data_IF_661828955031
#
_entry.id   IF_661828955031
#
_cell.length_a   1.000
_cell.length_b   1.000
_cell.length_c   1.000
_cell.angle_alpha   90.00
_cell.angle_beta   90.00
_cell.angle_gamma   90.00
#
_symmetry.space_group_name_H-M   'P 1'
#
loop_
_entity.id
_entity.type
_entity.pdbx_description
1 polymer ?
#
# COMPACT_ATOMS: atom_id res chain seq x y z
N UNK A 1 -36.43 20.08 8.05
CA UNK A 1 -35.08 20.71 8.20
C UNK A 1 -34.18 19.28 8.57
N UNK A 2 -33.23 18.60 8.40
CA UNK A 2 -32.38 17.31 8.90
C UNK A 2 -31.78 16.50 8.00
N UNK A 3 -31.53 16.76 6.72
CA UNK A 3 -30.72 16.18 5.74
C UNK A 3 -29.06 16.75 5.85
N UNK A 4 -29.12 18.19 5.85
CA UNK A 4 -27.79 19.03 6.15
C UNK A 4 -26.61 18.28 6.85
N UNK A 5 -27.24 18.25 8.08
CA UNK A 5 -26.30 18.11 9.81
C UNK A 5 -25.61 16.32 9.33
N UNK A 6 -26.16 15.45 8.70
CA UNK A 6 -25.70 13.83 8.56
C UNK A 6 -24.46 14.01 7.52
N UNK A 7 -25.05 15.02 6.31
CA UNK A 7 -23.56 15.31 5.33
C UNK A 7 -22.48 15.74 6.04
N UNK A 8 -22.47 16.76 6.78
CA UNK A 8 -21.42 17.33 7.63
C UNK A 8 -20.40 16.70 8.32
N UNK A 9 -21.31 15.66 9.23
CA UNK A 9 -20.74 14.81 10.06
C UNK A 9 -20.52 13.47 9.68
N UNK A 10 -20.80 13.30 8.55
CA UNK A 10 -20.11 12.30 7.41
C UNK A 10 -18.95 12.79 6.90
N UNK A 11 -18.69 13.53 6.98
CA UNK A 11 -17.71 14.72 5.93
C UNK A 11 -16.18 14.42 7.03
N UNK A 12 -16.72 14.98 7.92
CA UNK A 12 -15.68 15.32 8.98
C UNK A 12 -15.03 13.73 9.53
N UNK A 13 -15.65 12.73 9.40
CA UNK A 13 -15.12 11.60 9.40
C UNK A 13 -14.07 10.82 8.45
N UNK A 14 -14.51 11.53 7.10
CA UNK A 14 -14.34 10.45 6.38
C UNK A 14 -12.87 11.23 5.96
N UNK A 15 -12.12 13.00 6.37
CA UNK A 15 -11.34 13.36 6.17
C UNK A 15 -10.43 13.26 7.75
N UNK A 16 -10.53 12.30 8.51
CA UNK A 16 -10.27 12.19 9.47
C UNK A 16 -9.65 13.11 10.36
N UNK A 17 -10.85 13.46 10.44
CA UNK A 17 -10.72 15.26 11.78
C UNK A 17 -11.47 15.17 12.72
N UNK A 18 -12.28 14.14 12.91
CA UNK A 18 -12.87 13.42 13.98
C UNK A 18 -12.73 11.90 14.54
N UNK A 19 -12.17 11.94 15.20
CA UNK A 19 -12.31 10.64 16.03
C UNK A 19 -13.54 9.80 15.94
N UNK A 20 -14.39 8.47 15.65
CA UNK A 20 -15.67 7.68 15.84
C UNK A 20 -14.92 6.63 16.64
N UNK A 21 -15.87 6.04 17.61
CA UNK A 21 -16.22 4.60 17.97
C UNK A 21 -16.01 3.65 17.07
N UNK A 22 -15.72 2.36 17.19
CA UNK A 22 -15.89 1.20 16.55
C UNK A 22 -17.25 0.74 16.21
N UNK A 23 -17.90 0.79 17.19
CA UNK A 23 -19.44 0.75 16.93
C UNK A 23 -20.31 1.65 15.83
N UNK A 24 -19.54 3.14 16.04
CA UNK A 24 -20.31 4.03 14.88
C UNK A 24 -19.75 4.13 13.27
N UNK A 25 -18.42 3.56 13.39
CA UNK A 25 -18.12 3.08 12.19
C UNK A 25 -18.69 1.76 12.00
N UNK A 26 -18.99 0.71 12.34
CA UNK A 26 -19.55 -0.35 11.97
C UNK A 26 -21.36 -0.21 11.69
N UNK A 27 -21.95 0.87 11.87
CA UNK A 27 -23.03 1.31 11.97
C UNK A 27 -22.90 1.86 10.15
N UNK A 28 -21.66 2.95 9.81
CA UNK A 28 -21.59 3.37 8.55
C UNK A 28 -21.23 2.57 7.59
N UNK A 29 -20.32 1.43 8.17
CA UNK A 29 -20.18 -0.10 7.56
C UNK A 29 -21.17 -0.23 6.40
N UNK A 30 -22.15 -0.95 7.62
CA UNK A 30 -23.06 -1.29 7.53
C UNK A 30 -24.41 -0.43 6.48
N UNK A 31 -24.57 0.59 6.54
CA UNK A 31 -25.23 1.22 5.61
C UNK A 31 -24.85 1.62 3.88
N UNK A 32 -23.83 1.52 4.09
CA UNK A 32 -22.72 1.68 2.99
C UNK A 32 -22.55 0.11 2.00
N UNK A 33 -23.21 -0.41 2.63
CA UNK A 33 -22.62 -2.20 1.87
C UNK A 33 -21.71 -2.82 1.99
N UNK A 34 -20.95 -2.13 3.17
CA UNK A 34 -19.15 -2.62 2.67
C UNK A 34 -19.52 -3.50 4.57
N UNK A 35 -18.77 -4.69 4.37
CA UNK A 35 -18.49 -5.56 5.46
C UNK A 35 -17.18 -4.53 6.48
N UNK A 36 -17.46 -4.51 7.63
CA UNK A 36 -16.33 -3.85 8.28
C UNK A 36 -15.01 -4.52 8.84
N UNK A 37 -14.99 -6.02 8.82
CA UNK A 37 -13.68 -6.61 8.66
C UNK A 37 -13.27 -6.46 8.02
N UNK A 38 -13.26 -6.13 6.58
CA UNK A 38 -12.35 -5.90 5.11
C UNK A 38 -11.88 -5.28 5.14
N UNK A 39 -12.72 -3.63 5.84
CA UNK A 39 -12.19 -2.08 5.41
C UNK A 39 -11.15 -2.30 6.87
N UNK A 40 -11.37 -3.30 8.10
CA UNK A 40 -10.56 -2.70 9.47
C UNK A 40 -8.64 -3.71 8.73
N UNK A 41 -8.89 -4.96 8.56
CA UNK A 41 -7.96 -5.93 7.61
C UNK A 41 -7.26 -4.83 6.56
N UNK A 42 -7.93 -3.98 5.83
CA UNK A 42 -7.57 -3.01 4.93
C UNK A 42 -6.16 -2.05 5.00
N UNK A 43 -7.33 -1.33 6.14
CA UNK A 43 -6.58 0.01 7.14
C UNK A 43 -5.81 -0.51 8.64
N UNK A 44 -5.59 -1.63 8.97
CA UNK A 44 -4.86 -2.61 9.52
C UNK A 44 -3.29 -2.45 8.63
N UNK A 45 -3.77 -3.38 7.68
CA UNK A 45 -2.48 -3.28 6.68
C UNK A 45 -1.79 -2.23 6.58
N UNK A 46 -2.58 -1.13 6.09
CA UNK A 46 -2.22 0.43 4.90
C UNK A 46 -1.22 0.93 6.53
N UNK A 47 -1.63 0.95 7.90
CA UNK A 47 -1.08 1.22 8.92
C UNK A 47 -0.13 0.92 9.78
N UNK A 48 -0.19 -0.87 9.15
CA UNK A 48 0.96 -1.40 10.08
C UNK A 48 1.57 -1.99 8.89
N UNK A 49 1.49 -2.25 7.53
CA UNK A 49 3.01 -2.32 6.65
C UNK A 49 2.83 -0.30 6.50
N UNK A 50 3.77 -0.08 7.09
CA UNK A 50 4.42 1.21 6.54
C UNK A 50 4.61 1.50 5.18
N UNK A 51 3.82 1.05 4.24
CA UNK A 51 3.88 0.75 2.57
C UNK A 51 4.32 0.42 2.37
N UNK A 52 5.22 -0.92 2.67
CA UNK A 52 6.52 -1.09 2.01
C UNK A 52 5.86 -2.78 1.42
N UNK A 53 6.53 -2.67 0.45
CA UNK A 53 6.48 -3.50 -1.01
C UNK A 53 7.18 -4.29 -1.03
N UNK A 54 6.85 -5.94 -0.95
CA UNK A 54 7.42 -7.08 -0.91
C UNK A 54 8.07 -7.85 -2.38
N UNK A 55 9.81 -7.15 -2.66
CA UNK A 55 9.71 -7.43 -3.51
C UNK A 55 10.90 -8.63 -4.26
N UNK A 56 10.28 -9.78 -5.03
CA UNK A 56 11.27 -10.24 -5.49
C UNK A 56 12.78 -10.38 -6.36
N UNK A 57 13.84 -10.23 -5.77
CA UNK A 57 14.78 -9.86 -6.50
C UNK A 57 15.41 -10.96 -7.69
N UNK A 58 15.08 -12.03 -7.22
CA UNK A 58 15.50 -13.23 -8.59
C UNK A 58 14.45 -13.18 -9.33
N UNK A 59 13.27 -12.90 -9.44
CA UNK A 59 12.13 -12.67 -10.33
C UNK A 59 12.72 -11.24 -11.07
N UNK A 60 12.33 -10.62 -10.34
CA UNK A 60 12.61 -9.32 -10.91
C UNK A 60 13.85 -9.14 -11.91
N UNK A 61 15.16 -9.82 -11.34
CA UNK A 61 16.60 -9.88 -12.46
C UNK A 61 16.51 -10.49 -13.55
N UNK A 62 15.29 -11.69 -13.61
CA UNK A 62 14.89 -12.55 -14.81
C UNK A 62 14.11 -11.65 -15.36
N UNK A 63 13.16 -10.97 -15.19
CA UNK A 63 11.87 -10.39 -15.66
C UNK A 63 12.79 -8.92 -16.64
N UNK A 64 12.50 -9.32 -17.77
CA UNK A 64 12.61 -7.91 -18.54
C UNK A 64 12.42 -6.38 -18.30
N UNK A 65 12.54 -6.41 -17.45
CA UNK A 65 12.05 -4.51 -16.28
C UNK A 65 13.69 -4.23 -16.51
N UNK A 66 12.97 -3.07 -16.67
CA UNK A 66 14.05 -1.78 -16.65
C UNK A 66 15.52 -1.97 -15.34
N UNK A 67 14.02 -2.20 -14.03
CA UNK A 67 14.93 -2.27 -13.04
C UNK A 67 15.65 -3.96 -12.78
N UNK A 68 15.74 -5.05 -13.67
CA UNK A 68 16.30 -6.17 -13.46
C UNK A 68 17.85 -6.19 -13.51
N UNK A 69 18.89 -5.26 -13.80
CA UNK A 69 20.01 -5.04 -13.72
C UNK A 69 20.27 -4.55 -12.13
N UNK A 70 19.38 -3.73 -11.62
CA UNK A 70 19.54 -3.12 -10.15
C UNK A 70 19.01 -4.07 -9.14
N UNK A 71 18.40 -5.06 -9.42
CA UNK A 71 17.84 -6.41 -8.83
C UNK A 71 18.94 -7.84 -8.83
N UNK A 72 19.79 -7.69 -9.85
CA UNK A 72 20.61 -8.29 -9.92
C UNK A 72 22.14 -7.82 -8.78
N UNK A 73 22.03 -6.68 -8.23
CA UNK A 73 23.36 -6.18 -8.22
C UNK A 73 22.51 -5.87 -6.61
N UNK A 74 21.40 -5.81 -6.33
CA UNK A 74 20.72 -6.13 -4.76
C UNK A 74 20.66 -7.16 -4.09
N UNK A 75 20.54 -8.23 -5.19
CA UNK A 75 21.18 -10.03 -4.60
C UNK A 75 22.13 -10.80 -4.78
N UNK A 76 23.14 -9.75 -5.14
CA UNK A 76 24.36 -10.12 -4.96
C UNK A 76 25.28 -9.76 -3.66
N UNK A 77 24.40 -8.71 -3.22
CA UNK A 77 24.91 -7.88 -1.85
C UNK A 77 23.74 -8.49 -0.67
N UNK A 78 22.99 -9.58 -1.14
CA UNK A 78 21.97 -9.83 0.33
C UNK A 78 23.16 -11.04 0.74
N UNK A 79 22.80 -11.28 2.19
CA UNK A 79 23.34 -12.45 2.71
C UNK A 79 22.52 -13.92 1.86
N UNK A 80 23.67 -14.90 1.92
CA UNK A 80 23.78 -15.96 1.02
C UNK A 80 22.49 -16.64 1.26
N UNK A 81 21.93 -16.61 2.54
CA UNK A 81 20.92 -17.11 3.21
C UNK A 81 18.95 -16.40 3.50
N UNK A 82 19.68 -15.30 2.60
CA UNK A 82 18.41 -14.60 2.27
C UNK A 82 17.44 -14.64 1.31
N UNK A 83 16.22 -14.91 1.01
CA UNK A 83 15.29 -15.64 0.31
C UNK A 83 15.58 -14.59 -1.29
N UNK A 84 15.86 -14.33 -1.06
CA UNK A 84 16.04 -13.06 -2.36
C UNK A 84 14.82 -11.88 -1.87
N UNK A 85 14.13 -11.71 -0.91
CA UNK A 85 12.90 -10.98 -0.34
C UNK A 85 13.02 -9.71 -0.31
N UNK A 86 13.21 -8.55 -0.78
CA UNK A 86 13.18 -7.04 -0.60
C UNK A 86 12.56 -6.62 -0.17
N UNK A 87 12.54 -5.80 1.39
CA UNK A 87 11.52 -5.08 1.75
C UNK A 87 11.69 -3.43 1.11
N UNK A 88 10.79 -2.85 0.08
CA UNK A 88 11.11 -1.73 -0.10
C UNK A 88 10.23 -0.43 0.46
N UNK A 89 10.47 0.07 1.20
CA UNK A 89 9.98 1.33 1.82
C UNK A 89 9.31 2.42 1.28
N UNK A 90 8.40 3.05 1.70
CA UNK A 90 7.58 4.18 0.51
C UNK A 90 8.94 4.99 0.24
N UNK A 91 9.61 6.05 0.79
CA UNK A 91 11.14 6.88 0.33
C UNK A 91 11.68 6.03 -0.91
N UNK A 92 12.05 4.74 -0.31
CA UNK A 92 12.67 3.93 -1.97
C UNK A 92 11.72 3.28 -3.01
N UNK A 93 10.29 3.69 -2.80
CA UNK A 93 9.74 3.21 -3.98
C UNK A 93 9.36 4.98 -4.57
N UNK A 94 9.11 6.01 -4.36
CA UNK A 94 9.44 6.99 -4.68
C UNK A 94 10.48 7.19 -5.35
N UNK A 95 11.55 7.26 -4.86
CA UNK A 95 13.12 7.13 -5.91
C UNK A 95 13.46 6.06 -6.68
N UNK A 96 12.54 4.63 -6.73
CA UNK A 96 12.47 3.94 -7.42
C UNK A 96 11.58 4.12 -8.81
N UNK A 97 10.22 4.80 -8.88
CA UNK A 97 9.70 5.42 -9.91
C UNK A 97 10.26 6.65 -10.36
N UNK A 98 10.76 7.82 -10.10
CA UNK A 98 11.89 8.85 -10.13
C UNK A 98 12.81 8.17 -11.42
N UNK A 99 13.50 7.32 -10.71
CA UNK A 99 14.97 7.00 -11.64
C UNK A 99 14.21 6.41 -12.81
N UNK A 100 12.49 5.50 -12.69
CA UNK A 100 12.15 4.71 -13.91
C UNK A 100 11.43 5.52 -15.21
N UNK A 101 10.73 7.27 -14.74
CA UNK A 101 10.43 8.20 -15.28
C UNK A 101 8.65 7.82 -15.54
N UNK A 102 8.64 6.72 -14.24
CA UNK A 102 7.29 5.88 -14.36
C UNK A 102 6.19 6.54 -13.17
N UNK A 103 4.95 6.39 -13.68
CA UNK A 103 4.29 6.34 -12.19
C UNK A 103 4.20 5.70 -11.36
N UNK A 104 4.61 6.14 -9.47
CA UNK A 104 4.45 4.97 -8.73
C UNK A 104 2.99 3.93 -8.66
N UNK A 105 2.78 4.22 -8.78
CA UNK A 105 1.00 3.24 -8.46
C UNK A 105 1.07 2.18 -9.85
N UNK A 106 2.20 2.32 -11.28
CA UNK A 106 2.31 1.97 -12.26
C UNK A 106 3.30 0.72 -11.85
N UNK A 107 4.46 1.37 -11.12
CA UNK A 107 6.07 0.76 -10.86
C UNK A 107 5.13 -0.49 -10.05
N UNK A 108 4.58 -0.17 -8.78
CA UNK A 108 4.17 -0.75 -7.78
C UNK A 108 3.36 -1.72 -8.54
N UNK A 109 2.64 -1.88 -9.18
CA UNK A 109 1.55 -2.83 -9.84
C UNK A 109 2.54 -3.76 -10.45
N UNK A 110 3.69 -3.55 -11.31
CA UNK A 110 4.27 -4.29 -12.13
C UNK A 110 5.72 -4.90 -11.37
N UNK A 111 5.64 -4.26 -9.64
CA UNK A 111 7.14 -5.11 -9.29
C UNK A 111 6.02 -6.02 -8.36
N UNK A 112 4.35 -6.13 -8.19
CA UNK A 112 4.25 -6.79 -7.80
C UNK A 112 3.50 -8.07 -8.33
N UNK A 113 3.83 -8.03 -9.75
CA UNK A 113 3.39 -8.89 -10.77
C UNK A 113 4.24 -9.85 -11.41
N UNK A 114 5.91 -9.47 -11.01
CA UNK A 114 6.86 -10.05 -11.51
C UNK A 114 7.48 -11.01 -9.97
#
# INVERSE_FOLDING_TARGET
MGVGQATQTIASHEFGTRAMTVARFTVYCNVLGLPPGRLFERVYDEAISDGTVVVNLAELARSGHPLARWAEIRLRDLPPYSIGRLLVPRPAQDALAELCECDKGQLLAELKAA
#
